data_IF_568626930128
#
_entry.id   IF_568626930128
#
_cell.length_a   1.000
_cell.length_b   1.000
_cell.length_c   1.000
_cell.angle_alpha   90.00
_cell.angle_beta   90.00
_cell.angle_gamma   90.00
#
_symmetry.space_group_name_H-M   'P 1'
#
loop_
_entity.id
_entity.type
_entity.pdbx_description
1 polymer ?
#
# COMPACT_ATOMS: atom_id res chain seq x y z
N UNK A 1 0.15 5.31 -8.99
CA UNK A 1 -0.29 5.35 -7.80
C UNK A 1 -1.07 4.16 -6.98
N UNK A 2 -1.88 3.26 -8.17
CA UNK A 2 -2.12 2.10 -7.45
C UNK A 2 -1.12 0.69 -7.29
N UNK A 3 -0.06 1.06 -7.76
CA UNK A 3 0.60 0.02 -7.61
C UNK A 3 1.46 -0.15 -6.19
N UNK A 4 1.66 1.38 -5.85
CA UNK A 4 2.27 1.24 -4.75
C UNK A 4 1.09 0.78 -3.55
N UNK A 5 -0.40 1.23 -3.46
CA UNK A 5 -1.20 1.02 -2.51
C UNK A 5 -1.59 -0.62 -3.08
N UNK A 6 -1.28 -1.58 -3.96
CA UNK A 6 -1.36 -2.60 -4.21
C UNK A 6 0.12 -3.48 -3.63
N UNK A 7 1.20 -2.99 -3.21
CA UNK A 7 2.14 -3.71 -3.01
C UNK A 7 1.90 -3.46 -1.32
N UNK A 8 1.17 -2.13 -0.61
CA UNK A 8 1.10 -2.51 0.86
C UNK A 8 0.06 -3.65 0.89
N UNK A 9 -0.72 -3.28 -0.19
CA UNK A 9 -2.32 -4.58 0.43
C UNK A 9 -1.49 -5.76 0.09
N UNK A 10 -0.41 -6.59 -0.95
CA UNK A 10 0.18 -7.39 -0.61
C UNK A 10 1.05 -7.81 0.71
N UNK A 11 1.71 -6.97 0.90
CA UNK A 11 2.86 -6.80 2.36
C UNK A 11 1.32 -6.96 3.79
N UNK A 12 0.34 -6.57 3.56
CA UNK A 12 -0.63 -6.49 4.37
C UNK A 12 -1.72 -7.93 4.18
N UNK A 13 -1.62 -8.70 3.44
CA UNK A 13 -2.04 -10.17 2.81
C UNK A 13 -0.73 -11.01 3.78
N UNK A 14 0.62 -10.78 3.06
CA UNK A 14 1.06 -11.24 4.18
C UNK A 14 1.69 -11.83 5.12
N UNK A 15 1.50 -10.84 6.14
CA UNK A 15 1.52 -10.38 7.30
C UNK A 15 0.23 -11.21 8.15
N UNK A 16 -1.02 -10.82 7.49
CA UNK A 16 -2.38 -11.89 7.58
C UNK A 16 -2.09 -13.22 7.69
N UNK A 17 -1.27 -13.85 6.69
CA UNK A 17 -1.61 -15.08 6.13
C UNK A 17 -0.69 -15.69 7.09
N UNK A 18 0.71 -15.26 7.23
CA UNK A 18 1.74 -15.44 8.57
C UNK A 18 1.30 -15.73 9.61
N UNK A 19 0.70 -14.40 10.20
CA UNK A 19 0.55 -14.36 11.14
C UNK A 19 -0.97 -15.32 11.87
N UNK A 20 -1.10 -15.03 13.35
CA UNK A 20 -2.33 -15.59 14.04
C UNK A 20 -3.38 -15.70 13.43
N UNK A 21 -3.58 -14.34 12.99
CA UNK A 21 -4.94 -14.00 12.55
C UNK A 21 -5.67 -14.66 11.74
N UNK A 22 -4.63 -15.91 10.43
CA UNK A 22 -4.89 -16.66 9.62
C UNK A 22 -5.36 -18.00 10.47
N UNK A 23 -4.75 -18.22 11.20
CA UNK A 23 -5.17 -19.37 12.08
C UNK A 23 -6.55 -18.73 12.81
N UNK A 24 -6.91 -17.71 13.29
CA UNK A 24 -7.91 -17.70 14.15
C UNK A 24 -9.09 -17.67 13.60
N UNK A 25 -9.57 -17.35 12.23
CA UNK A 25 -10.57 -17.02 11.41
C UNK A 25 -10.61 -18.54 10.07
N UNK A 26 -9.11 -18.72 10.01
CA UNK A 26 -9.57 -20.27 9.20
C UNK A 26 -9.65 -19.54 7.74
N UNK A 27 -9.08 -18.20 7.57
CA UNK A 27 -9.18 -17.91 5.82
C UNK A 27 -8.20 -17.77 5.35
N UNK A 28 -7.33 -18.85 5.49
CA UNK A 28 -6.00 -18.75 5.22
C UNK A 28 -5.42 -18.79 3.82
N UNK A 29 -6.29 -20.15 3.10
CA UNK A 29 -6.37 -20.34 1.76
C UNK A 29 -7.10 -19.08 0.99
N UNK A 30 -8.57 -18.62 1.04
CA UNK A 30 -9.20 -17.76 0.59
C UNK A 30 -7.94 -16.62 0.53
N UNK A 31 -7.25 -15.72 1.31
CA UNK A 31 -6.13 -15.14 1.68
C UNK A 31 -4.90 -15.25 0.37
N UNK A 32 -4.54 -16.22 0.57
CA UNK A 32 -3.18 -16.99 -0.08
C UNK A 32 -3.70 -16.77 -2.01
N UNK A 33 -5.03 -17.43 -2.22
CA UNK A 33 -5.66 -17.36 -3.77
C UNK A 33 -5.76 -15.71 -3.93
N UNK A 34 -6.04 -14.70 -2.84
CA UNK A 34 -6.23 -13.42 -3.22
C UNK A 34 -4.61 -12.62 -3.24
N UNK A 35 -3.84 -13.25 -2.62
CA UNK A 35 -2.55 -12.89 -2.69
C UNK A 35 -2.44 -13.57 -4.20
N UNK A 36 -1.84 -14.27 -4.65
CA UNK A 36 -1.64 -14.81 -5.83
C UNK A 36 -2.25 -14.11 -6.85
N UNK A 37 -3.59 -13.73 -6.81
CA UNK A 37 -4.30 -12.92 -7.98
C UNK A 37 -3.62 -10.96 -8.19
N UNK A 38 -3.36 -10.95 -6.95
CA UNK A 38 -2.87 -9.50 -7.11
C UNK A 38 -1.23 -9.37 -7.22
N UNK A 39 -0.76 -10.57 -7.16
CA UNK A 39 0.68 -10.67 -7.33
C UNK A 39 0.74 -10.57 -9.17
N UNK A 40 0.08 -11.56 -9.80
CA UNK A 40 -0.29 -11.40 -11.49
C UNK A 40 -0.46 -10.69 -11.64
N UNK A 41 -1.18 -9.67 -10.78
CA UNK A 41 -1.60 -8.02 -11.76
C UNK A 41 -0.60 -7.32 -11.35
N UNK A 42 0.23 -7.27 -10.14
CA UNK A 42 0.95 -5.82 -10.20
C UNK A 42 1.90 -6.13 -11.09
N UNK A 43 2.30 -7.75 -11.39
CA UNK A 43 3.37 -7.74 -12.29
C UNK A 43 3.30 -7.04 -13.72
N UNK A 44 1.84 -6.61 -14.10
CA UNK A 44 1.53 -5.99 -15.35
C UNK A 44 0.93 -4.65 -14.95
N UNK A 45 0.94 -4.47 -13.39
CA UNK A 45 0.07 -3.03 -13.27
C UNK A 45 1.50 -1.46 -13.85
N UNK A 46 2.57 -1.95 -13.80
CA UNK A 46 3.67 -0.47 -14.31
C UNK A 46 3.08 -0.52 -15.63
N UNK A 47 3.42 -1.28 -16.42
CA UNK A 47 3.00 -1.54 -18.03
C UNK A 47 1.60 -0.67 -17.82
N UNK A 48 0.73 -1.22 -17.31
CA UNK A 48 -1.25 -0.73 -17.14
C UNK A 48 -0.60 1.07 -16.86
N UNK A 49 -0.34 0.82 -16.21
CA UNK A 49 -0.16 2.84 -15.60
C UNK A 49 0.31 3.69 -16.90
N UNK A 50 1.50 3.30 -17.49
CA UNK A 50 1.95 3.62 -18.67
C UNK A 50 1.07 4.24 -19.63
N UNK A 51 0.83 2.99 -20.20
CA UNK A 51 -0.25 2.47 -21.57
C UNK A 51 -2.01 3.44 -21.26
N UNK A 52 -2.11 3.78 -19.90
CA UNK A 52 -3.05 4.30 -19.47
C UNK A 52 -3.53 5.65 -19.41
N UNK A 53 -2.67 6.26 -20.21
CA UNK A 53 -2.63 8.00 -20.68
C UNK A 53 -3.70 7.98 -22.06
N UNK A 54 -3.46 6.58 -22.46
CA UNK A 54 -3.96 6.56 -23.86
C UNK A 54 -5.05 6.00 -24.24
N UNK A 55 -5.84 4.94 -23.23
CA UNK A 55 -7.02 4.27 -23.52
C UNK A 55 -7.64 4.17 -22.30
N UNK A 56 -9.05 4.86 -22.83
CA UNK A 56 -9.98 5.07 -21.85
C UNK A 56 -10.56 3.42 -21.33
N UNK A 57 -10.64 2.38 -22.18
CA UNK A 57 -10.75 0.87 -21.71
C UNK A 57 -10.23 0.34 -20.14
N UNK A 58 -8.68 0.66 -20.51
CA UNK A 58 -8.18 0.32 -19.97
C UNK A 58 -7.97 1.44 -18.57
N UNK A 59 -8.24 2.35 -18.29
CA UNK A 59 -8.42 3.00 -16.89
C UNK A 59 -9.80 2.58 -16.17
N UNK A 60 -10.70 2.17 -17.16
CA UNK A 60 -11.67 1.96 -16.36
C UNK A 60 -11.28 0.24 -15.99
N UNK A 61 -10.60 -0.32 -16.74
CA UNK A 61 -10.11 -1.51 -15.91
C UNK A 61 -9.33 -1.71 -14.35
N UNK A 62 -8.38 -0.44 -14.77
CA UNK A 62 -7.51 -0.49 -13.83
C UNK A 62 -8.80 0.30 -12.30
N UNK A 63 -9.99 1.27 -12.58
CA UNK A 63 -10.52 1.54 -11.94
C UNK A 63 -10.90 0.61 -11.33
N UNK A 64 -11.87 -0.72 -11.92
CA UNK A 64 -12.19 -2.08 -11.43
C UNK A 64 -11.12 -2.41 -10.41
N UNK A 65 -10.00 -2.58 -10.94
CA UNK A 65 -9.11 -3.25 -9.77
C UNK A 65 -8.99 -2.51 -8.24
N UNK A 66 -8.71 -1.49 -8.40
CA UNK A 66 -8.50 -0.11 -7.03
C UNK A 66 -9.61 -0.38 -6.63
N UNK A 67 -11.04 -0.58 -7.08
CA UNK A 67 -12.48 -0.23 -5.92
C UNK A 67 -11.85 -2.31 -5.35
N UNK A 68 -11.60 -3.41 -6.33
CA UNK A 68 -11.46 -4.60 -5.90
C UNK A 68 -10.28 -4.68 -4.73
N UNK A 69 -9.06 -3.61 -4.95
CA UNK A 69 -8.31 -3.92 -3.73
C UNK A 69 -8.68 -3.37 -2.53
N UNK A 70 -9.54 -2.01 -2.68
CA UNK A 70 -9.71 -1.10 -1.34
C UNK A 70 -11.09 -2.34 -0.33
N UNK A 71 -11.91 -2.41 -1.22
CA UNK A 71 -13.07 -3.76 -0.39
C UNK A 71 -11.40 -5.42 0.25
N UNK A 72 -10.93 -6.02 -0.65
CA UNK A 72 -9.98 -6.41 0.60
C UNK A 72 -9.49 -5.79 1.46
N UNK A 73 -8.96 -4.67 1.42
CA UNK A 73 -7.91 -3.94 2.66
C UNK A 73 -9.02 -3.74 3.67
N UNK A 74 -10.72 -3.49 3.67
CA UNK A 74 -11.13 -3.31 4.42
C UNK A 74 -11.53 -4.68 5.13
N UNK A 75 -11.79 -5.48 4.35
CA UNK A 75 -11.95 -7.29 5.02
C UNK A 75 -10.61 -7.54 5.93
N UNK A 76 -9.68 -7.25 5.66
CA UNK A 76 -8.41 -6.82 6.40
C UNK A 76 -8.28 -6.71 7.43
N UNK A 77 -9.01 -4.86 7.53
CA UNK A 77 -8.79 -4.50 8.86
C UNK A 77 -10.27 -4.58 9.82
N UNK A 78 -11.36 -5.16 8.94
CA UNK A 78 -12.40 -5.64 9.90
C UNK A 78 -12.14 -6.56 10.66
N UNK A 79 -11.19 -8.05 10.13
CA UNK A 79 -10.72 -8.90 10.61
C UNK A 79 -9.71 -8.44 11.94
N UNK A 80 -8.37 -7.58 11.38
CA UNK A 80 -7.91 -6.92 12.40
C UNK A 80 -8.55 -6.19 13.89
N UNK A 81 -9.36 -5.47 13.60
CA UNK A 81 -10.28 -5.18 14.52
C UNK A 81 -11.39 -5.84 15.59
N UNK A 82 -11.80 -7.08 14.53
CA UNK A 82 -12.40 -7.84 15.28
C UNK A 82 -11.58 -8.77 16.69
N UNK A 83 -10.37 -9.40 15.98
CA UNK A 83 -9.19 -10.06 16.35
C UNK A 83 -8.83 -9.21 17.94
N UNK A 84 -8.39 -8.14 17.73
CA UNK A 84 -8.22 -7.08 18.83
C UNK A 84 -9.26 -7.16 19.96
N UNK A 85 -10.69 -6.97 19.38
CA UNK A 85 -12.13 -7.07 20.58
C UNK A 85 -11.64 -8.79 20.80
N UNK A 86 -11.64 -9.34 20.44
CA UNK A 86 -11.56 -10.92 20.54
C UNK A 86 -10.20 -10.88 22.07
N UNK A 87 -9.54 -10.60 21.69
CA UNK A 87 -8.05 -10.99 22.59
C UNK A 87 -8.57 -9.86 23.83
N UNK A 88 -9.48 -9.07 24.25
CA UNK A 88 -9.88 -8.44 25.55
C UNK A 88 -11.07 -9.17 26.18
N UNK A 89 -11.58 -10.07 25.50
CA UNK A 89 -12.40 -10.52 26.28
C UNK A 89 -11.81 -11.58 26.92
N UNK A 90 -13.01 -12.42 27.85
CA UNK A 90 -12.18 -13.90 28.82
C UNK A 90 -12.89 -15.26 28.08
N UNK A 91 -13.56 -14.60 26.87
CA UNK A 91 -13.98 -16.35 25.83
C UNK A 91 -12.77 -16.17 24.98
N UNK A 92 -12.11 -15.53 24.60
CA UNK A 92 -11.18 -15.66 23.28
C UNK A 92 -12.17 -15.72 21.66
N UNK A 93 -11.65 -16.97 21.29
CA UNK A 93 -11.71 -17.47 20.22
C UNK A 93 -12.94 -18.45 20.11
N UNK A 94 -13.75 -18.34 21.12
CA UNK A 94 -14.76 -18.76 21.94
C UNK A 94 -15.92 -18.00 21.81
N UNK A 95 -15.93 -17.07 21.50
CA UNK A 95 -17.33 -16.01 21.68
C UNK A 95 -18.06 -16.16 20.66
N UNK A 96 -19.42 -16.89 20.56
CA UNK A 96 -20.57 -16.79 20.06
C UNK A 96 -20.60 -16.03 18.80
N UNK A 97 -20.35 -14.78 19.01
CA UNK A 97 -19.85 -13.80 17.69
C UNK A 97 -19.13 -13.78 16.34
N UNK A 98 -18.26 -15.08 16.77
CA UNK A 98 -17.71 -15.21 15.55
C UNK A 98 -17.62 -16.15 14.12
N UNK A 99 -18.87 -16.81 14.74
CA UNK A 99 -19.47 -17.79 13.87
C UNK A 99 -20.01 -17.08 12.52
N UNK A 100 -21.37 -16.04 12.86
CA UNK A 100 -22.02 -15.07 11.34
C UNK A 100 -20.76 -13.98 11.29
N UNK A 101 -19.68 -13.22 11.81
CA UNK A 101 -18.55 -12.91 11.33
C UNK A 101 -17.79 -13.53 10.31
N UNK A 102 -17.39 -15.12 10.41
CA UNK A 102 -16.45 -15.71 9.78
C UNK A 102 -17.89 -15.91 8.61
N UNK A 103 -19.07 -16.48 8.71
CA UNK A 103 -19.54 -16.47 7.73
C UNK A 103 -20.08 -14.97 6.62
N UNK A 104 -20.00 -13.87 7.20
CA UNK A 104 -20.22 -12.54 6.41
C UNK A 104 -18.80 -12.40 5.65
N UNK A 105 -17.69 -12.70 6.30
CA UNK A 105 -16.31 -12.37 5.77
C UNK A 105 -16.06 -13.52 4.28
N UNK A 106 -16.19 -14.82 4.76
CA UNK A 106 -16.22 -15.79 3.56
C UNK A 106 -17.25 -15.81 2.04
N UNK A 107 -18.15 -15.21 3.03
CA UNK A 107 -19.18 -14.52 1.27
C UNK A 107 -18.73 -13.20 1.04
N UNK A 108 -18.26 -12.34 1.68
CA UNK A 108 -17.38 -11.38 0.87
C UNK A 108 -16.08 -11.49 0.04
N UNK A 109 -15.04 -12.36 0.93
CA UNK A 109 -14.42 -13.33 0.23
C UNK A 109 -14.36 -13.97 -1.46
N UNK A 110 -15.22 -14.51 -0.84
CA UNK A 110 -15.95 -15.19 -2.05
C UNK A 110 -16.54 -14.30 -3.20
N UNK A 111 -16.88 -13.52 -3.03
CA UNK A 111 -17.22 -12.44 -3.85
C UNK A 111 -16.25 -11.80 -4.66
N UNK A 112 -15.64 -11.34 -3.59
CA UNK A 112 -14.43 -10.69 -4.00
C UNK A 112 -13.34 -11.13 -5.10
N UNK A 113 -13.07 -13.18 -5.20
CA UNK A 113 -12.19 -13.41 -5.56
C UNK A 113 -13.28 -13.30 -6.65
N UNK A 114 -14.75 -13.73 -7.15
CA UNK A 114 -15.18 -13.86 -8.59
C UNK A 114 -15.07 -12.49 -9.22
N UNK A 115 -15.31 -11.53 -8.58
CA UNK A 115 -14.92 -9.50 -9.06
C UNK A 115 -13.23 -10.05 -9.91
N UNK A 116 -12.37 -10.72 -9.43
CA UNK A 116 -10.74 -10.35 -9.68
C UNK A 116 -10.43 -11.21 -10.47
N UNK A 117 -11.37 -11.93 -10.49
CA UNK A 117 -10.84 -13.68 -12.00
C UNK A 117 -11.65 -12.72 -13.16
N UNK A 118 -12.84 -12.18 -12.70
CA UNK A 118 -13.56 -11.43 -14.00
C UNK A 118 -12.31 -9.83 -14.78
N UNK A 119 -12.04 -9.27 -13.45
CA UNK A 119 -11.01 -8.17 -13.92
C UNK A 119 -9.59 -9.04 -14.36
N UNK A 120 -9.28 -10.15 -13.96
CA UNK A 120 -8.14 -11.01 -14.56
C UNK A 120 -8.21 -11.52 -15.75
N UNK A 121 -9.71 -12.09 -16.31
CA UNK A 121 -10.01 -12.75 -17.66
C UNK A 121 -9.95 -11.17 -18.29
N UNK A 122 -10.69 -10.59 -17.94
CA UNK A 122 -10.33 -8.85 -19.25
C UNK A 122 -9.13 -8.40 -19.60
N UNK A 123 -8.62 -8.71 -18.58
CA UNK A 123 -6.70 -8.33 -18.84
C UNK A 123 -6.43 -8.74 -20.28
N UNK A 124 -6.50 -9.90 -20.66
CA UNK A 124 -6.62 -10.45 -22.22
C UNK A 124 -6.88 -9.32 -23.12
N UNK A 125 -7.45 -8.58 -23.08
CA UNK A 125 -8.10 -7.62 -24.13
C UNK A 125 -7.18 -6.63 -24.54
N UNK A 126 -6.05 -6.39 -23.52
CA UNK A 126 -5.15 -5.25 -23.09
C UNK A 126 -3.93 -5.27 -24.16
N UNK A 127 -3.56 -6.57 -23.57
CA UNK A 127 -2.25 -7.28 -24.76
C UNK A 127 -0.76 -6.34 -23.80
N UNK A 128 -1.70 -6.56 -22.36
CA UNK A 128 -0.01 -6.04 -21.05
C UNK A 128 1.03 -6.81 -20.82
N UNK A 129 1.93 -6.85 -21.49
CA UNK A 129 3.47 -7.21 -21.30
C UNK A 129 4.09 -7.30 -19.83
N UNK A 130 4.44 -8.50 -19.07
CA UNK A 130 5.32 -8.30 -18.31
C UNK A 130 6.07 -7.51 -18.69
N UNK A 131 7.07 -6.64 -17.76
CA UNK A 131 8.29 -6.12 -18.09
C UNK A 131 9.65 -6.70 -17.12
N UNK A 132 10.26 -7.27 -18.06
CA UNK A 132 11.46 -8.01 -17.05
C UNK A 132 12.36 -7.06 -16.31
N UNK A 133 12.24 -5.84 -17.02
CA UNK A 133 13.07 -4.44 -16.77
C UNK A 133 13.49 -4.35 -15.19
N UNK A 134 15.08 -4.89 -15.23
CA UNK A 134 16.11 -3.67 -14.19
C UNK A 134 15.92 -2.25 -14.20
N UNK A 135 15.26 -1.63 -13.95
CA UNK A 135 15.10 -0.13 -14.02
C UNK A 135 15.10 0.50 -12.52
N UNK A 136 16.08 0.69 -12.51
CA UNK A 136 16.05 1.61 -11.20
C UNK A 136 15.58 2.99 -11.36
N UNK A 137 13.62 2.68 -10.98
CA UNK A 137 12.87 3.45 -11.08
C UNK A 137 13.61 4.97 -10.34
N UNK A 138 13.75 5.94 -11.37
CA UNK A 138 14.24 7.56 -10.20
C UNK A 138 13.32 8.04 -10.12
N UNK A 139 13.62 7.62 -8.78
CA UNK A 139 12.56 8.17 -7.77
C UNK A 139 13.28 9.71 -7.49
N UNK A 140 12.52 10.62 -7.31
CA UNK A 140 12.92 11.89 -6.75
C UNK A 140 13.41 11.27 -5.06
N UNK A 141 14.98 11.72 -5.42
CA UNK A 141 15.60 11.59 -4.30
C UNK A 141 15.44 12.85 -3.60
N UNK A 142 14.94 12.39 -2.69
CA UNK A 142 15.11 13.35 -1.13
C UNK A 142 15.40 13.63 -0.31
N UNK A 143 16.21 12.40 -0.77
CA UNK A 143 17.69 12.10 0.43
C UNK A 143 19.11 12.77 -0.03
N UNK A 144 20.08 12.90 0.83
CA UNK A 144 21.45 13.97 0.91
C UNK A 144 22.04 12.47 0.21
N UNK A 145 22.69 12.72 -1.40
CA UNK A 145 23.53 12.27 -1.78
C UNK A 145 25.38 12.60 -1.02
N UNK A 146 25.81 11.68 -0.26
CA UNK A 146 26.95 12.07 0.48
C UNK A 146 28.33 12.51 -0.52
N UNK A 147 27.90 13.07 -1.61
CA UNK A 147 29.15 13.65 -2.45
C UNK A 147 28.33 14.14 -3.68
N UNK A 148 27.61 15.71 -3.14
CA UNK A 148 27.19 16.39 -4.30
C UNK A 148 28.03 17.43 -4.27
N UNK A 149 28.76 18.02 -5.51
CA UNK A 149 29.56 19.67 -5.52
C UNK A 149 28.92 20.56 -4.68
N UNK A 150 29.68 21.53 -4.12
CA UNK A 150 29.00 22.18 -3.16
C UNK A 150 28.87 23.53 -3.70
N UNK A 151 27.36 23.96 -3.18
CA UNK A 151 26.53 24.76 -3.84
C UNK A 151 27.18 26.21 -4.19
N UNK A 152 27.57 27.16 -4.83
CA UNK A 152 28.08 28.07 -5.02
C UNK A 152 27.38 29.01 -5.05
N UNK A 153 28.32 30.07 -4.48
CA UNK A 153 27.69 31.55 -4.10
C UNK A 153 26.51 31.80 -3.26
N UNK A 154 26.06 30.13 -2.72
CA UNK A 154 24.90 29.99 -1.37
C UNK A 154 25.36 30.45 0.38
N UNK A 155 27.34 31.31 0.22
CA UNK A 155 27.92 30.87 0.88
C UNK A 155 27.30 31.88 2.44
N UNK A 156 26.47 32.78 1.91
CA UNK A 156 25.79 34.13 2.62
C UNK A 156 24.52 32.82 3.47
N UNK A 157 23.68 32.71 2.71
CA UNK A 157 22.43 32.06 2.67
C UNK A 157 23.11 31.10 3.91
N UNK A 158 24.21 29.99 3.49
CA UNK A 158 24.43 28.89 3.90
C UNK A 158 25.08 29.45 5.74
N UNK A 159 25.78 30.08 5.84
CA UNK A 159 26.27 31.30 7.18
C UNK A 159 25.19 31.38 8.32
N UNK A 160 24.08 32.09 6.96
CA UNK A 160 23.02 32.43 7.61
C UNK A 160 22.00 31.34 9.07
N UNK A 161 21.98 30.24 7.72
CA UNK A 161 20.97 29.38 8.09
C UNK A 161 22.08 29.12 9.34
N UNK A 162 23.00 28.46 9.49
CA UNK A 162 23.59 27.98 10.40
C UNK A 162 23.96 28.83 11.77
N UNK A 163 24.17 30.08 11.48
CA UNK A 163 23.47 30.89 12.67
C UNK A 163 22.15 30.87 13.49
N UNK A 164 21.50 30.80 12.84
CA UNK A 164 19.98 30.43 13.33
C UNK A 164 19.48 29.20 13.90
N UNK A 165 20.43 27.65 13.40
CA UNK A 165 20.04 26.73 14.21
C UNK A 165 21.54 26.75 15.00
N UNK A 166 22.26 27.46 15.25
CA UNK A 166 23.19 27.31 15.84
C UNK A 166 23.08 28.52 17.95
N UNK A 167 21.80 29.37 17.21
CA UNK A 167 22.14 30.32 18.27
C UNK A 167 20.74 29.83 19.21
N UNK A 168 20.00 28.74 18.28
CA UNK A 168 18.53 28.34 19.08
C UNK A 168 18.44 27.47 19.77
N UNK A 169 19.54 27.11 20.11
CA UNK A 169 19.56 25.99 21.23
C UNK A 169 19.64 26.42 22.63
N UNK A 170 19.14 27.11 23.19
CA UNK A 170 19.15 27.81 24.50
C UNK A 170 18.00 28.20 24.77
N UNK A 171 17.05 27.67 25.31
CA UNK A 171 15.66 27.68 25.80
C UNK A 171 14.77 28.16 25.35
N UNK A 172 13.67 27.40 25.93
CA UNK A 172 11.62 27.07 25.67
C UNK A 172 11.27 26.38 24.46
N UNK A 173 10.35 25.46 25.39
CA UNK A 173 9.50 24.91 24.53
C UNK A 173 8.52 25.11 23.11
N UNK A 174 9.19 26.02 22.37
CA UNK A 174 8.48 26.41 21.53
C UNK A 174 9.24 25.44 19.87
N UNK A 175 8.32 25.33 19.29
CA UNK A 175 8.49 24.58 17.70
C UNK A 175 9.17 25.36 16.94
N UNK A 176 10.41 25.63 16.32
CA UNK A 176 10.70 26.75 15.51
C UNK A 176 10.91 25.36 14.49
N UNK A 177 9.93 26.39 13.27
CA UNK A 177 9.97 26.00 11.52
C UNK A 177 10.70 26.92 10.90
N UNK A 178 11.63 26.57 10.18
CA UNK A 178 12.49 27.59 8.82
C UNK A 178 12.15 26.84 7.59
N UNK A 179 11.30 27.30 6.87
CA UNK A 179 10.60 27.24 5.45
C UNK A 179 11.83 27.65 4.48
N UNK A 180 12.27 27.05 3.73
CA UNK A 180 13.30 27.31 2.65
C UNK A 180 12.28 27.56 0.80
N UNK A 181 12.30 28.80 0.82
CA UNK A 181 11.43 28.84 -0.51
C UNK A 181 12.65 28.60 -1.48
N UNK A 182 11.87 28.31 -2.73
CA UNK A 182 12.52 28.44 -4.17
C UNK A 182 11.42 28.25 -5.28
N UNK A 183 11.83 28.61 -6.42
CA UNK A 183 11.18 28.96 -7.50
C UNK A 183 11.73 27.65 -8.57
#
# INVERSE_FOLDING_TARGET
MAEAFIQVLLDNLTSFIQGELGLFFGFKDEFENLKSAFTTIQDVLEDAQEKQLKDKPLENWLHKLNVAAYEVDDILDECKSKAAKLSQTKYGCYHPKIVPFRYKIGKRMKEMMEKLDAIAAERSKFHLEKRTIEREAARRETGFVLTEPEPYGRDKEKNKIVKILTNKVCDVQDLSVLPILGM
#
